data_IF_726607139067
#
_entry.id   IF_726607139067
#
_cell.length_a   1.000
_cell.length_b   1.000
_cell.length_c   1.000
_cell.angle_alpha   90.00
_cell.angle_beta   90.00
_cell.angle_gamma   90.00
#
_symmetry.space_group_name_H-M   'P 1'
#
loop_
_entity.id
_entity.type
_entity.pdbx_description
1 polymer ?
#
# COMPACT_ATOMS: atom_id res chain seq x y z
N UNK A 1 41.83 -7.93 -59.72
CA UNK A 1 40.67 -7.70 -58.87
C UNK A 1 40.22 -6.11 -59.65
N UNK A 2 39.07 -6.44 -60.60
CA UNK A 2 38.46 -4.94 -61.59
C UNK A 2 38.11 -3.99 -60.56
N UNK A 3 38.26 -2.23 -61.16
CA UNK A 3 37.91 -1.35 -60.26
C UNK A 3 36.55 -1.35 -60.14
N UNK A 4 35.75 -1.60 -61.22
CA UNK A 4 34.58 -1.76 -61.00
C UNK A 4 33.87 -2.90 -59.54
N UNK A 5 34.85 -3.93 -59.12
CA UNK A 5 34.33 -4.77 -57.96
C UNK A 5 34.97 -4.46 -56.47
N UNK A 6 36.07 -3.62 -56.46
CA UNK A 6 36.83 -2.78 -55.66
C UNK A 6 35.70 -1.65 -55.22
N UNK A 7 35.16 -0.85 -56.30
CA UNK A 7 34.40 -0.24 -55.95
C UNK A 7 32.95 -0.65 -54.91
N UNK A 8 32.27 -1.86 -55.44
CA UNK A 8 31.30 -2.18 -54.70
C UNK A 8 31.41 -3.03 -53.56
N UNK A 9 32.82 -3.51 -53.40
CA UNK A 9 32.77 -4.14 -51.64
C UNK A 9 33.00 -3.04 -50.80
N UNK A 10 33.58 -1.34 -51.57
CA UNK A 10 33.69 -0.70 -50.50
C UNK A 10 32.10 -0.58 -50.12
N UNK A 11 31.42 0.17 -50.89
CA UNK A 11 30.14 0.37 -50.87
C UNK A 11 29.44 -0.52 -49.97
N UNK A 12 29.28 -1.82 -50.17
CA UNK A 12 28.80 -3.00 -49.45
C UNK A 12 29.33 -2.77 -47.80
N UNK A 13 30.43 -2.56 -47.60
CA UNK A 13 31.37 -2.23 -46.19
C UNK A 13 30.93 -1.16 -45.50
N UNK A 14 30.46 0.33 -46.24
CA UNK A 14 30.54 1.17 -45.45
C UNK A 14 29.06 1.32 -45.11
N UNK A 15 27.87 0.43 -46.02
CA UNK A 15 26.19 0.47 -45.53
C UNK A 15 26.37 -0.74 -44.72
N UNK A 16 27.15 -1.55 -44.30
CA UNK A 16 27.04 -2.57 -43.25
C UNK A 16 27.29 -2.23 -41.80
N UNK A 17 27.96 -0.75 -42.01
CA UNK A 17 29.29 -0.44 -40.42
C UNK A 17 28.49 0.48 -40.32
N UNK A 18 27.18 1.12 -41.04
CA UNK A 18 26.71 2.24 -40.74
C UNK A 18 25.37 2.03 -39.86
N UNK A 19 25.03 0.47 -39.28
CA UNK A 19 23.87 -0.21 -38.53
C UNK A 19 24.04 -0.41 -37.39
N UNK A 20 25.38 0.04 -36.56
CA UNK A 20 25.90 -0.33 -35.51
C UNK A 20 26.52 1.22 -34.69
N UNK A 21 25.93 2.32 -35.19
CA UNK A 21 26.10 3.46 -34.84
C UNK A 21 24.80 4.07 -33.61
N UNK A 22 24.30 3.30 -32.97
CA UNK A 22 23.16 3.75 -32.00
C UNK A 22 23.70 3.79 -30.65
N UNK A 23 24.31 4.85 -30.21
CA UNK A 23 25.09 5.81 -28.94
C UNK A 23 25.47 4.38 -28.10
N UNK A 24 26.90 4.37 -28.13
CA UNK A 24 27.72 4.46 -26.89
C UNK A 24 28.60 5.43 -26.40
N UNK A 25 27.85 6.15 -25.31
CA UNK A 25 28.10 7.62 -25.21
C UNK A 25 27.31 8.39 -23.95
N UNK A 26 27.00 7.69 -22.75
CA UNK A 26 26.19 7.86 -21.66
C UNK A 26 25.71 7.04 -21.16
N UNK A 27 26.54 6.49 -20.58
CA UNK A 27 25.55 5.15 -19.22
C UNK A 27 24.68 5.99 -18.60
N UNK A 28 23.70 5.13 -18.92
CA UNK A 28 22.48 5.33 -18.37
C UNK A 28 22.17 5.63 -17.13
N UNK A 29 21.44 6.46 -17.01
CA UNK A 29 21.20 6.55 -15.49
C UNK A 29 21.31 5.87 -13.76
N UNK A 30 22.51 6.18 -13.46
CA UNK A 30 21.95 5.88 -12.32
C UNK A 30 20.65 7.30 -11.68
N UNK A 31 19.88 6.31 -12.09
CA UNK A 31 18.43 6.78 -11.27
C UNK A 31 18.36 6.46 -9.83
N UNK A 32 18.78 7.16 -9.16
CA UNK A 32 19.28 6.64 -7.68
C UNK A 32 17.73 5.60 -7.52
N UNK A 33 18.63 4.77 -7.29
CA UNK A 33 17.55 3.83 -6.03
C UNK A 33 17.77 4.25 -5.05
N UNK A 34 15.90 4.98 -5.21
CA UNK A 34 15.60 5.50 -4.34
C UNK A 34 14.52 3.68 -3.45
N UNK A 35 15.55 3.42 -2.48
CA UNK A 35 14.82 2.47 -1.71
C UNK A 35 14.18 3.85 -0.70
N UNK A 36 13.53 4.73 -1.43
CA UNK A 36 12.81 5.78 -1.51
C UNK A 36 11.80 5.88 -0.41
N UNK A 37 11.74 6.23 0.94
CA UNK A 37 11.06 5.68 2.26
C UNK A 37 9.59 6.63 1.51
N UNK A 38 8.26 5.71 1.24
CA UNK A 38 7.13 6.02 1.14
C UNK A 38 6.40 6.94 2.16
N UNK A 39 5.33 8.22 1.72
CA UNK A 39 4.86 8.44 3.05
C UNK A 39 3.77 8.60 2.21
N UNK A 40 2.55 8.01 3.51
CA UNK A 40 1.32 7.06 2.99
C UNK A 40 0.18 7.98 3.93
N UNK A 41 -0.46 8.82 3.24
CA UNK A 41 -1.96 9.07 4.08
C UNK A 41 -2.99 8.72 3.66
N UNK A 42 -3.79 8.92 4.68
CA UNK A 42 -5.43 7.84 4.77
C UNK A 42 -6.02 8.34 6.02
N UNK A 43 -7.10 7.46 6.07
CA UNK A 43 -8.34 8.28 7.20
C UNK A 43 -8.30 6.76 7.63
N UNK A 44 -8.98 6.79 9.33
CA UNK A 44 -9.11 5.98 9.79
C UNK A 44 -10.97 6.01 10.42
N UNK A 45 -11.98 5.11 10.18
CA UNK A 45 -12.93 5.10 10.08
C UNK A 45 -13.80 4.47 11.51
N UNK A 46 -14.38 4.83 11.97
CA UNK A 46 -14.90 3.78 13.05
C UNK A 46 -16.38 3.90 12.72
N UNK A 47 -17.44 2.59 12.55
CA UNK A 47 -18.47 3.11 12.75
C UNK A 47 -19.65 4.08 13.79
N UNK A 48 -20.48 4.51 12.85
CA UNK A 48 -21.23 5.05 13.83
C UNK A 48 -21.55 4.93 15.31
N UNK A 49 -20.90 5.52 16.39
CA UNK A 49 -20.95 4.59 17.75
C UNK A 49 -20.74 5.90 18.53
N UNK A 50 -21.20 7.43 18.26
CA UNK A 50 -20.36 8.37 19.33
C UNK A 50 -19.32 8.30 20.39
N UNK A 51 -18.81 7.66 20.43
CA UNK A 51 -17.79 7.22 21.55
C UNK A 51 -16.78 8.32 21.74
N UNK A 52 -16.90 9.32 21.04
CA UNK A 52 -15.62 10.17 20.98
C UNK A 52 -16.10 11.76 20.07
N UNK A 53 -16.75 12.36 20.86
CA UNK A 53 -16.71 13.68 21.24
C UNK A 53 -16.03 14.11 20.77
N UNK A 54 -14.63 14.55 20.97
CA UNK A 54 -13.72 15.16 19.89
C UNK A 54 -13.30 15.28 18.62
N UNK A 55 -14.28 14.19 18.17
CA UNK A 55 -14.19 14.06 16.44
C UNK A 55 -14.40 15.43 15.53
N UNK A 56 -14.15 15.45 14.85
CA UNK A 56 -13.86 16.80 13.55
C UNK A 56 -14.90 16.16 12.27
N UNK A 57 -15.61 17.02 11.69
CA UNK A 57 -16.28 16.17 10.45
C UNK A 57 -15.09 16.02 9.22
N UNK A 58 -15.59 14.57 8.60
CA UNK A 58 -14.57 15.01 7.50
C UNK A 58 -15.51 14.55 6.25
N UNK A 59 -15.74 15.36 5.37
CA UNK A 59 -16.32 15.30 4.17
C UNK A 59 -16.37 14.41 3.28
N UNK A 60 -14.99 13.59 3.12
CA UNK A 60 -14.49 12.62 2.34
C UNK A 60 -14.85 11.07 3.24
N UNK A 61 -15.67 11.27 4.13
CA UNK A 61 -15.83 9.78 4.89
C UNK A 61 -17.12 9.81 4.80
N UNK A 62 -18.28 8.71 3.86
CA UNK A 62 -19.59 8.75 2.93
C UNK A 62 -19.87 7.91 4.14
N UNK A 63 -19.59 6.73 4.93
CA UNK A 63 -20.47 6.05 5.68
C UNK A 63 -19.53 5.51 7.27
N UNK A 64 -20.04 6.01 8.02
CA UNK A 64 -19.17 6.03 9.81
C UNK A 64 -18.64 7.51 10.40
N UNK A 65 -17.90 7.99 11.48
CA UNK A 65 -17.32 8.75 11.80
C UNK A 65 -15.68 8.69 11.86
N UNK A 66 -15.13 9.71 11.48
CA UNK A 66 -13.67 9.58 12.20
C UNK A 66 -12.91 8.83 13.46
N UNK A 67 -11.97 8.43 12.89
CA UNK A 67 -11.93 7.72 14.20
C UNK A 67 -10.51 8.70 14.76
N UNK A 68 -10.95 10.07 15.97
CA UNK A 68 -9.95 10.49 16.41
C UNK A 68 -9.00 10.22 17.04
N UNK A 69 -8.03 11.54 16.96
CA UNK A 69 -6.43 10.64 17.80
C UNK A 69 -6.18 9.67 18.27
N UNK A 70 -6.74 8.52 17.31
CA UNK A 70 -6.13 6.91 17.34
C UNK A 70 -4.53 6.82 16.99
N UNK A 71 -3.82 5.63 17.97
CA UNK A 71 -2.84 5.97 17.59
C UNK A 71 -2.48 4.58 16.72
N UNK A 72 -1.75 4.63 15.71
CA UNK A 72 -1.13 4.35 14.63
C UNK A 72 -0.02 3.20 14.99
N UNK A 73 0.02 1.52 14.90
CA UNK A 73 1.09 1.43 14.62
C UNK A 73 0.91 0.67 13.15
N UNK A 74 2.28 0.79 12.33
CA UNK A 74 2.50 0.53 10.80
C UNK A 74 3.48 -0.86 10.76
N UNK A 75 2.66 -2.03 10.88
CA UNK A 75 3.44 -3.06 10.89
C UNK A 75 4.22 -3.45 9.49
N UNK A 76 5.31 -3.42 9.20
CA UNK A 76 5.00 -4.46 7.87
C UNK A 76 6.81 -5.54 8.10
N UNK A 77 7.08 -6.47 7.54
CA UNK A 77 8.17 -7.40 7.30
C UNK A 77 9.28 -7.13 8.09
N UNK A 78 9.69 -5.96 7.96
CA UNK A 78 11.13 -4.96 8.55
C UNK A 78 11.51 -4.14 9.40
N UNK A 79 10.06 -3.30 9.19
CA UNK A 79 9.81 -2.25 10.38
C UNK A 79 8.83 -2.17 10.77
N UNK A 80 8.42 -1.35 11.90
CA UNK A 80 7.38 -1.01 12.47
C UNK A 80 7.72 0.86 12.51
N UNK A 81 6.33 1.44 12.06
CA UNK A 81 6.43 2.78 12.05
C UNK A 81 5.00 3.19 13.17
N UNK A 82 5.33 4.39 13.44
CA UNK A 82 4.23 4.78 14.71
C UNK A 82 3.22 6.14 14.10
N UNK A 83 2.12 6.06 14.38
CA UNK A 83 1.70 7.89 13.91
C UNK A 83 0.44 7.82 15.00
N UNK A 84 -0.39 8.83 14.52
CA UNK A 84 -1.57 9.28 15.09
C UNK A 84 -2.53 10.14 14.11
N UNK A 85 -3.86 9.26 14.32
CA UNK A 85 -5.13 10.28 13.49
C UNK A 85 -4.84 11.75 14.10
N UNK A 86 -5.63 12.61 13.34
CA UNK A 86 -5.96 13.86 13.66
C UNK A 86 -7.29 14.02 14.09
N UNK A 87 -8.25 14.89 14.87
CA UNK A 87 -9.33 15.09 14.87
C UNK A 87 -10.17 14.33 13.75
N UNK A 88 -10.67 14.66 12.52
CA UNK A 88 -10.67 14.26 11.41
C UNK A 88 -10.47 13.12 10.50
N UNK A 89 -9.68 12.25 11.50
CA UNK A 89 -9.37 10.51 11.48
C UNK A 89 -8.15 10.46 10.29
N UNK A 90 -7.42 11.50 9.88
CA UNK A 90 -6.62 11.88 8.83
C UNK A 90 -5.27 11.03 9.17
N UNK A 91 -4.37 10.50 8.93
CA UNK A 91 -2.91 10.24 8.81
C UNK A 91 -2.01 10.35 7.93
N UNK A 92 -1.03 10.70 8.78
CA UNK A 92 0.01 10.50 7.51
C UNK A 92 1.57 10.13 8.12
N UNK A 93 1.81 8.86 7.35
CA UNK A 93 3.39 8.46 8.68
C UNK A 93 4.07 8.20 7.07
N UNK A 94 5.77 8.39 7.51
CA UNK A 94 6.71 8.58 6.40
C UNK A 94 8.00 7.67 7.19
N UNK A 95 8.63 6.61 5.97
CA UNK A 95 9.73 6.32 6.09
C UNK A 95 9.04 4.94 5.91
N UNK A 96 8.23 4.47 5.20
CA UNK A 96 7.92 3.29 4.71
C UNK A 96 8.98 2.39 3.11
N UNK A 97 9.48 1.16 3.87
CA UNK A 97 10.19 0.65 3.08
C UNK A 97 10.13 -0.96 2.17
N UNK A 98 9.00 -1.38 3.18
CA UNK A 98 8.25 -2.45 3.08
C UNK A 98 7.43 -2.49 1.59
N UNK A 99 7.28 -3.75 1.05
CA UNK A 99 6.65 -4.11 -0.07
C UNK A 99 4.66 -4.00 0.47
N UNK A 100 4.55 -4.53 1.84
CA UNK A 100 3.52 -4.17 2.41
C UNK A 100 3.00 -4.20 3.68
N UNK A 101 2.61 -3.27 4.79
CA UNK A 101 2.24 -3.17 6.00
C UNK A 101 0.43 -3.11 6.26
N UNK A 102 0.45 -3.87 7.41
CA UNK A 102 -0.31 -3.69 8.20
C UNK A 102 -0.68 -2.85 9.03
N UNK A 103 -1.66 -2.16 9.20
CA UNK A 103 -1.67 -0.43 9.90
C UNK A 103 -2.85 -1.15 11.10
N UNK A 104 -2.55 -0.87 11.96
CA UNK A 104 -3.02 -1.14 13.33
C UNK A 104 -3.84 0.56 14.30
N UNK A 105 -5.01 0.68 14.13
CA UNK A 105 -5.60 2.24 14.38
C UNK A 105 -6.53 1.90 15.93
N UNK A 106 -5.67 2.26 16.81
CA UNK A 106 -6.37 1.68 18.47
C UNK A 106 -6.57 3.53 18.68
N UNK A 107 -8.01 3.03 19.45
CA UNK A 107 -8.50 4.17 20.44
C UNK A 107 -9.39 3.47 21.49
N UNK A 108 -8.97 3.26 23.13
CA UNK A 108 -9.63 2.56 23.52
C UNK A 108 -9.94 1.50 23.24
N UNK A 109 -11.33 0.37 22.99
CA UNK A 109 -11.36 -0.65 22.97
C UNK A 109 -11.64 -0.40 21.48
N UNK A 110 -11.79 0.09 20.65
CA UNK A 110 -11.73 0.44 19.16
C UNK A 110 -10.18 0.06 18.72
N UNK A 111 -10.17 -0.95 17.92
CA UNK A 111 -9.16 -1.57 16.63
C UNK A 111 -9.58 -1.77 15.41
N UNK A 112 -8.80 -0.72 14.25
CA UNK A 112 -9.23 -0.84 13.25
C UNK A 112 -8.11 -1.21 12.10
N UNK A 113 -8.50 -1.73 11.63
CA UNK A 113 -7.17 -2.22 10.95
C UNK A 113 -6.96 -2.48 9.29
N UNK A 114 -6.14 -2.68 8.68
CA UNK A 114 -6.13 -2.46 7.15
C UNK A 114 -4.92 -3.32 6.72
N UNK A 115 -5.02 -3.84 5.41
CA UNK A 115 -3.45 -4.21 4.77
C UNK A 115 -3.48 -3.25 4.14
N UNK A 116 -2.34 -2.68 3.58
CA UNK A 116 -1.42 -1.49 2.74
C UNK A 116 -0.93 -2.48 1.74
N UNK A 117 -1.40 -2.49 0.50
CA UNK A 117 -0.62 -2.51 -0.42
C UNK A 117 -1.47 -2.56 -1.68
N UNK A 118 -0.52 -2.45 -3.05
CA UNK A 118 0.65 -1.51 -2.70
C UNK A 118 1.39 -0.27 -2.04
N UNK A 119 2.13 -0.35 -1.69
CA UNK A 119 2.45 1.19 -0.86
C UNK A 119 2.44 2.28 -1.77
N UNK A 120 1.31 2.83 -2.05
CA UNK A 120 1.61 3.98 -3.23
C UNK A 120 1.73 5.34 -3.26
N UNK A 121 1.65 5.67 -1.25
CA UNK A 121 1.19 6.75 -1.06
C UNK A 121 -0.07 7.60 -0.63
N UNK A 122 -1.31 6.80 -1.60
CA UNK A 122 -2.32 6.93 -0.78
C UNK A 122 -2.77 5.57 -0.16
N UNK A 123 -3.11 5.24 1.24
CA UNK A 123 -3.38 4.84 1.97
C UNK A 123 -4.88 4.24 1.88
N UNK A 124 -5.69 5.11 1.34
CA UNK A 124 -6.95 5.33 1.51
C UNK A 124 -8.06 5.21 3.06
N UNK A 125 -9.21 4.61 3.03
CA UNK A 125 -9.44 4.72 4.10
C UNK A 125 -9.36 3.23 4.76
N UNK A 126 -9.42 3.14 6.30
CA UNK A 126 -9.39 1.67 6.85
C UNK A 126 -10.82 2.12 7.84
N UNK A 127 -11.23 1.05 7.59
CA UNK A 127 -12.70 0.91 8.44
C UNK A 127 -12.94 -0.83 8.59
N UNK A 128 -14.64 -0.62 8.82
CA UNK A 128 -14.55 -2.20 9.45
C UNK A 128 -14.76 -3.41 8.06
N UNK A 129 -14.67 -3.23 6.95
CA UNK A 129 -14.49 -4.10 6.16
C UNK A 129 -13.12 -4.26 5.87
N UNK A 130 -12.50 -3.18 6.12
CA UNK A 130 -10.84 -3.49 6.04
C UNK A 130 -10.20 -4.71 7.46
N UNK A 131 -10.97 -4.36 8.45
CA UNK A 131 -10.43 -4.64 9.43
C UNK A 131 -10.80 -6.19 9.67
N UNK A 132 -12.28 -6.50 8.70
CA UNK A 132 -12.52 -8.07 8.44
C UNK A 132 -11.45 -8.37 7.82
N UNK A 133 -10.73 -7.70 6.81
CA UNK A 133 -10.29 -8.93 5.75
C UNK A 133 -8.40 -8.56 6.71
N UNK A 134 -8.28 -8.18 7.48
CA UNK A 134 -7.08 -8.66 8.59
C UNK A 134 -7.59 -9.42 9.60
N UNK A 135 -8.54 -9.78 10.08
CA UNK A 135 -8.64 -10.39 11.06
C UNK A 135 -9.12 -11.30 10.38
N UNK A 136 -9.44 -11.76 9.22
CA UNK A 136 -9.21 -13.54 8.84
C UNK A 136 -8.16 -13.77 8.00
N UNK A 137 -6.89 -13.30 8.25
CA UNK A 137 -5.58 -13.07 7.83
C UNK A 137 -4.80 -13.36 9.25
N UNK A 138 -5.47 -12.95 10.19
CA UNK A 138 -4.63 -12.86 11.32
C UNK A 138 -4.77 -14.00 12.08
N UNK A 139 -5.79 -14.44 11.34
CA UNK A 139 -6.38 -15.97 12.00
C UNK A 139 -5.81 -17.20 11.17
N UNK A 140 -5.42 -17.43 9.53
CA UNK A 140 -4.69 -17.79 9.23
C UNK A 140 -3.47 -17.65 9.50
N UNK A 141 -2.71 -16.11 9.82
CA UNK A 141 -1.66 -16.48 10.19
C UNK A 141 -0.93 -17.05 11.71
N UNK A 142 -1.68 -17.08 12.26
CA UNK A 142 -2.05 -17.78 13.89
C UNK A 142 -1.90 -19.44 13.34
N UNK A 143 -2.41 -19.99 12.61
CA UNK A 143 -2.62 -20.78 12.61
C UNK A 143 -1.65 -21.95 11.37
N UNK A 144 -1.03 -21.07 10.59
CA UNK A 144 -0.27 -21.55 9.62
C UNK A 144 0.52 -20.24 8.83
N UNK A 145 1.74 -20.07 10.03
CA UNK A 145 2.11 -18.99 9.79
C UNK A 145 2.72 -18.60 8.53
N UNK A 146 2.93 -17.62 7.68
CA UNK A 146 3.59 -17.53 6.54
C UNK A 146 3.13 -17.49 5.33
N UNK A 147 1.44 -18.12 5.26
CA UNK A 147 1.15 -18.85 4.55
C UNK A 147 0.44 -17.60 3.31
N UNK A 148 0.53 -16.24 3.74
CA UNK A 148 -0.02 -14.93 3.20
C UNK A 148 0.83 -13.75 3.52
N UNK A 149 1.64 -13.43 2.69
CA UNK A 149 2.63 -12.51 3.15
C UNK A 149 1.55 -11.28 2.53
N UNK A 150 2.54 -9.90 3.88
CA UNK A 150 1.79 -8.79 4.11
C UNK A 150 0.46 -8.18 2.90
N UNK A 151 2.07 -8.03 1.84
CA UNK A 151 1.77 -7.70 0.78
C UNK A 151 0.57 -8.53 -0.12
N UNK A 152 0.24 -9.25 0.10
CA UNK A 152 -0.58 -10.61 -0.77
C UNK A 152 -2.15 -10.86 -0.27
N UNK A 153 -2.61 -10.03 0.98
CA UNK A 153 -3.67 -9.83 1.31
C UNK A 153 -4.51 -9.37 0.93
N UNK A 154 -5.12 -8.12 0.18
CA UNK A 154 -5.77 -7.84 -0.84
C UNK A 154 -6.06 -8.72 -1.51
N UNK A 155 -4.94 -9.06 -1.95
CA UNK A 155 -5.38 -10.16 -3.17
C UNK A 155 -5.57 -12.02 -2.76
N UNK A 156 -5.11 -12.23 -1.94
CA UNK A 156 -5.69 -13.81 -1.45
C UNK A 156 -6.62 -13.63 -0.14
N UNK A 157 -7.23 -12.16 0.25
CA UNK A 157 -8.27 -12.28 0.63
C UNK A 157 -9.25 -11.52 -0.19
N UNK A 158 -9.85 -11.25 -0.76
CA UNK A 158 -10.26 -10.08 -1.91
C UNK A 158 -11.82 -9.72 -0.78
N UNK A 159 -12.31 -8.62 -1.00
CA UNK A 159 -13.26 -7.97 0.15
C UNK A 159 -14.59 -8.62 -0.71
N UNK A 160 -15.09 -9.70 -1.48
CA UNK A 160 -16.07 -10.07 -2.35
C UNK A 160 -16.02 -11.35 -1.94
N UNK A 161 -14.99 -12.16 -1.44
CA UNK A 161 -14.70 -13.25 -0.95
C UNK A 161 -14.92 -13.43 0.58
N UNK A 162 -15.27 -11.91 1.39
CA UNK A 162 -15.44 -12.44 2.64
C UNK A 162 -17.46 -12.17 3.16
N UNK A 163 -17.38 -13.30 3.75
CA UNK A 163 -19.25 -13.43 4.01
C UNK A 163 -19.54 -12.18 4.69
N UNK A 164 -20.53 -11.72 4.29
CA UNK A 164 -21.00 -10.29 4.83
C UNK A 164 -21.72 -10.48 6.38
N UNK A 165 -21.84 -11.66 6.39
CA UNK A 165 -22.40 -11.58 8.26
C UNK A 165 -21.06 -11.82 9.16
N UNK A 166 -19.82 -12.00 8.38
CA UNK A 166 -18.46 -11.33 8.94
C UNK A 166 -17.90 -10.05 9.34
N UNK A 167 -18.47 -9.08 7.89
CA UNK A 167 -18.26 -8.46 7.68
C UNK A 167 -19.21 -7.74 9.04
N UNK A 168 -20.87 -7.69 9.06
CA UNK A 168 -21.51 -6.92 10.15
C UNK A 168 -20.96 -7.39 11.32
N UNK A 169 -21.07 -8.26 11.89
CA UNK A 169 -20.11 -9.09 13.47
C UNK A 169 -19.46 -8.02 13.65
N UNK A 170 -18.07 -7.79 12.53
CA UNK A 170 -16.94 -6.74 12.49
C UNK A 170 -17.60 -5.49 13.19
N UNK A 171 -18.58 -5.09 11.93
CA UNK A 171 -18.69 -3.76 12.18
C UNK A 171 -19.83 -3.69 13.39
N UNK A 172 -20.29 -4.47 13.75
CA UNK A 172 -21.15 -4.30 15.48
C UNK A 172 -20.35 -4.39 16.33
N UNK A 173 -19.15 -5.28 16.41
CA UNK A 173 -18.14 -5.07 17.52
C UNK A 173 -17.38 -3.98 17.89
N UNK A 174 -17.16 -3.24 16.60
CA UNK A 174 -16.52 -1.50 16.30
C UNK A 174 -17.66 -0.82 16.95
N UNK A 175 -18.58 -0.68 16.93
CA UNK A 175 -19.73 -0.34 17.40
C UNK A 175 -19.85 -0.08 19.04
N UNK A 176 -19.50 -1.36 19.32
CA UNK A 176 -19.63 -1.15 21.16
C UNK A 176 -18.39 -0.70 21.56
N UNK A 177 -18.53 0.09 22.21
CA UNK A 177 -17.96 1.18 23.01
C UNK A 177 -18.68 1.95 24.27
#
# INVERSE_FOLDING_TARGET
>A
MNRKKLWLLILTTVILTSFISGCIGGGQFGAPSTGGSVTIKGIVVAPENNCFTDACSNPSIIEGEPLPNADIILQGDTQTLTGKTDCAGNYQISGLTDEGYILYANRGEVWIKKALSPVTGDGGEANYITTAQVILWEVIENTNPGAIAIKDIPTAIPFDAIPQEFIDAVKAALADC
#
